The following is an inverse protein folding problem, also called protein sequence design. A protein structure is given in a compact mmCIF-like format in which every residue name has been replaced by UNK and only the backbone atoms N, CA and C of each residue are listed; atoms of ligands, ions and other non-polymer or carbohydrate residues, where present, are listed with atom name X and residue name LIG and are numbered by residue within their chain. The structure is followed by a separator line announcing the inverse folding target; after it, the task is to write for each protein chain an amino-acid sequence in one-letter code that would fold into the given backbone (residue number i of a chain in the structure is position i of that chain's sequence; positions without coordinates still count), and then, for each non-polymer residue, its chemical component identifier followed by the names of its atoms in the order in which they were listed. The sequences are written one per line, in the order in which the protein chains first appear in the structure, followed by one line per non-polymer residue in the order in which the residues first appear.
data_IF_617441432881
#
_entry.id   IF_617441432881
#
_cell.length_a   1.000
_cell.length_b   1.000
_cell.length_c   1.000
_cell.angle_alpha   90.00
_cell.angle_beta   90.00
_cell.angle_gamma   90.00
#
_symmetry.space_group_name_H-M   'P 1'
#
loop_
_entity.id
_entity.type
_entity.pdbx_description
1 polymer ?
#
# COMPACT_ATOMS: atom_id res chain seq x y z
N UNK A 1 -21.01 -14.23 -19.52
CA UNK A 1 -21.78 -14.02 -18.07
C UNK A 1 -23.00 -12.89 -18.20
N UNK A 2 -24.32 -13.07 -18.26
CA UNK A 2 -25.30 -12.25 -17.62
C UNK A 2 -25.12 -11.10 -16.98
N UNK A 3 -25.16 -9.51 -17.14
CA UNK A 3 -24.66 -8.74 -16.43
C UNK A 3 -25.91 -8.93 -15.18
N UNK A 4 -25.32 -8.47 -13.89
CA UNK A 4 -26.85 -9.20 -12.91
C UNK A 4 -27.74 -7.65 -12.28
N UNK A 5 -28.20 -8.22 -12.35
CA UNK A 5 -29.50 -6.76 -11.85
C UNK A 5 -28.94 -6.32 -10.41
N UNK A 6 -29.14 -4.69 -11.25
CA UNK A 6 -28.19 -3.72 -9.71
C UNK A 6 -29.32 -3.37 -8.84
N UNK A 7 -28.84 -3.58 -7.53
CA UNK A 7 -30.01 -2.89 -6.64
C UNK A 7 -29.96 -1.50 -6.18
N UNK A 8 -31.20 -1.00 -6.59
CA UNK A 8 -31.95 0.15 -5.99
C UNK A 8 -31.58 0.76 -7.59
N UNK A 9 -31.02 1.17 -8.41
CA UNK A 9 -30.76 1.42 -9.85
C UNK A 9 -31.64 1.03 -10.89
N UNK A 10 -31.74 2.26 -12.03
CA UNK A 10 -32.82 2.02 -13.01
C UNK A 10 -32.35 1.31 -13.91
N UNK A 11 -33.00 0.59 -14.92
CA UNK A 11 -32.35 0.35 -15.97
C UNK A 11 -31.81 0.78 -16.88
N UNK A 12 -31.75 2.61 -17.05
CA UNK A 12 -31.31 3.39 -18.17
C UNK A 12 -30.11 3.59 -17.41
N UNK A 13 -30.05 3.82 -16.66
CA UNK A 13 -28.59 3.90 -15.23
C UNK A 13 -27.69 2.66 -15.49
N UNK A 14 -28.42 1.72 -15.31
CA UNK A 14 -27.75 0.94 -14.96
C UNK A 14 -27.09 0.41 -16.44
N UNK A 15 -27.55 0.66 -18.01
CA UNK A 15 -27.48 0.29 -18.95
C UNK A 15 -26.14 1.35 -19.26
N UNK A 16 -26.41 2.56 -18.77
CA UNK A 16 -25.23 3.97 -18.71
C UNK A 16 -23.95 3.39 -18.06
N UNK A 17 -24.15 2.62 -17.37
CA UNK A 17 -23.11 1.63 -16.13
C UNK A 17 -22.18 1.10 -16.68
N UNK A 18 -22.99 0.27 -17.63
CA UNK A 18 -22.64 -1.03 -18.60
C UNK A 18 -21.75 -0.72 -19.63
N UNK A 19 -22.37 0.55 -20.02
CA UNK A 19 -21.55 1.02 -21.74
C UNK A 19 -20.35 1.42 -20.99
N UNK A 20 -20.17 2.34 -19.58
CA UNK A 20 -19.10 2.83 -19.27
C UNK A 20 -18.00 1.70 -19.02
N UNK A 21 -18.22 0.66 -18.13
CA UNK A 21 -17.38 -0.47 -17.86
C UNK A 21 -17.16 -1.67 -19.23
N UNK A 22 -18.01 -1.74 -20.02
CA UNK A 22 -17.82 -1.74 -21.29
C UNK A 22 -16.47 -1.27 -22.34
N UNK A 23 -16.49 0.00 -21.88
CA UNK A 23 -15.54 1.06 -22.79
C UNK A 23 -14.09 0.77 -21.95
N UNK A 24 -14.56 0.68 -20.50
CA UNK A 24 -13.35 0.47 -19.39
C UNK A 24 -12.72 -0.66 -19.88
N UNK A 25 -13.16 -1.64 -20.40
CA UNK A 25 -12.48 -3.33 -20.33
C UNK A 25 -12.44 -2.63 -21.99
N UNK A 26 -12.54 -2.21 -22.71
CA UNK A 26 -11.94 -2.14 -24.64
C UNK A 26 -10.12 -2.16 -24.34
N UNK A 27 -10.09 -3.04 -25.25
CA UNK A 27 -8.25 -3.44 -25.58
C UNK A 27 -7.73 -4.44 -24.37
N UNK A 28 -8.41 -4.71 -22.90
CA UNK A 28 -7.72 -6.03 -22.65
C UNK A 28 -7.92 -6.91 -22.51
N UNK A 29 -7.09 -7.58 -21.57
CA UNK A 29 -7.04 -9.01 -21.81
C UNK A 29 -8.02 -9.56 -21.50
N UNK A 30 -8.58 -11.15 -21.97
CA UNK A 30 -9.15 -12.10 -21.54
C UNK A 30 -8.84 -12.45 -20.21
N UNK A 31 -9.98 -12.74 -19.42
CA UNK A 31 -9.97 -13.81 -17.50
C UNK A 31 -9.31 -14.84 -18.16
N UNK A 32 -8.88 -15.28 -19.39
CA UNK A 32 -8.35 -16.81 -19.23
C UNK A 32 -7.27 -16.59 -18.83
N UNK A 33 -6.42 -15.16 -20.03
CA UNK A 33 -5.05 -15.25 -19.74
C UNK A 33 -4.60 -14.52 -18.44
N UNK A 34 -5.23 -12.99 -18.15
CA UNK A 34 -4.32 -12.38 -17.59
C UNK A 34 -5.32 -12.39 -15.74
N UNK A 35 -6.71 -12.97 -15.76
CA UNK A 35 -7.29 -13.09 -14.97
C UNK A 35 -8.47 -11.71 -14.94
N UNK A 36 -9.83 -12.30 -13.69
CA UNK A 36 -10.29 -10.25 -14.10
C UNK A 36 -10.78 -10.31 -12.52
N UNK A 37 -10.98 -8.60 -12.42
CA UNK A 37 -11.42 -8.20 -11.51
C UNK A 37 -13.03 -8.03 -11.51
N UNK A 38 -13.09 -8.51 -9.98
CA UNK A 38 -14.54 -8.85 -9.75
C UNK A 38 -15.55 -7.75 -8.75
N UNK A 39 -16.13 -7.21 -9.07
CA UNK A 39 -16.86 -6.28 -7.94
C UNK A 39 -18.20 -6.77 -7.96
N UNK A 40 -18.51 -7.44 -6.64
CA UNK A 40 -19.28 -8.22 -5.88
C UNK A 40 -20.29 -7.51 -5.34
N UNK A 41 -21.59 -7.73 -5.82
CA UNK A 41 -22.65 -6.86 -5.15
C UNK A 41 -22.88 -7.26 -3.54
N UNK A 42 -23.70 -6.49 -2.88
CA UNK A 42 -24.00 -6.77 -1.89
C UNK A 42 -24.90 -8.18 -1.26
N UNK A 43 -25.18 -8.54 0.03
CA UNK A 43 -25.46 -9.30 0.33
C UNK A 43 -26.43 -9.81 1.84
N UNK A 44 -27.20 -10.36 1.82
CA UNK A 44 -27.67 -9.95 3.61
C UNK A 44 -26.65 -9.80 4.47
N UNK A 45 -26.51 -9.71 5.42
CA UNK A 45 -25.33 -9.01 6.28
C UNK A 45 -23.87 -8.56 6.12
N UNK A 46 -23.89 -8.15 4.96
CA UNK A 46 -22.53 -7.90 4.00
C UNK A 46 -23.52 -6.27 2.93
N UNK A 47 -23.31 -4.98 3.39
CA UNK A 47 -23.96 -3.87 2.74
C UNK A 47 -23.03 -3.76 1.86
N UNK A 48 -22.11 -3.58 2.12
CA UNK A 48 -20.45 -3.26 0.69
C UNK A 48 -20.85 -4.07 -0.23
N UNK A 49 -20.51 -3.24 -1.61
CA UNK A 49 -19.75 -4.31 -2.32
C UNK A 49 -18.44 -4.68 -2.49
N UNK A 50 -18.08 -5.79 -2.78
CA UNK A 50 -16.76 -6.38 -2.74
C UNK A 50 -15.56 -6.48 -3.48
N UNK A 51 -14.95 -6.31 -3.37
CA UNK A 51 -13.72 -6.45 -4.47
C UNK A 51 -12.50 -7.69 -4.43
N UNK A 52 -12.70 -8.62 -5.57
CA UNK A 52 -11.77 -9.92 -5.86
C UNK A 52 -11.49 -9.96 -7.08
N UNK A 53 -10.82 -11.12 -7.39
CA UNK A 53 -9.33 -11.54 -8.08
C UNK A 53 -9.93 -12.86 -8.77
N UNK A 54 -10.31 -12.95 -9.86
CA UNK A 54 -10.60 -14.39 -10.93
C UNK A 54 -9.19 -14.48 -11.00
N UNK A 55 -8.01 -15.64 -10.34
CA UNK A 55 -6.94 -15.66 -11.19
C UNK A 55 -6.81 -17.08 -11.69
N UNK A 56 -6.59 -17.28 -13.11
CA UNK A 56 -6.13 -18.90 -13.34
C UNK A 56 -5.44 -19.44 -13.05
N UNK A 57 -3.96 -18.37 -12.48
CA UNK A 57 -2.92 -20.16 -11.31
C UNK A 57 -3.20 -20.73 -10.56
N UNK A 58 -4.10 -20.51 -9.70
CA UNK A 58 -4.52 -21.52 -8.46
C UNK A 58 -5.16 -23.02 -9.00
N UNK A 59 -5.74 -23.00 -10.33
CA UNK A 59 -6.58 -23.74 -11.27
C UNK A 59 -8.13 -24.33 -10.53
N UNK A 60 -7.73 -24.45 -9.38
CA UNK A 60 -8.69 -24.21 -8.66
C UNK A 60 -9.48 -23.53 -7.61
N UNK A 61 -10.97 -22.84 -7.39
CA UNK A 61 -10.95 -22.21 -6.39
C UNK A 61 -10.27 -20.98 -6.76
N UNK A 62 -10.43 -20.46 -7.92
CA UNK A 62 -9.98 -19.40 -8.51
C UNK A 62 -9.72 -17.52 -8.05
N UNK A 63 -11.21 -17.92 -7.06
CA UNK A 63 -11.64 -16.41 -6.92
C UNK A 63 -11.28 -15.92 -5.46
N UNK A 64 -10.44 -14.78 -5.72
CA UNK A 64 -9.77 -14.65 -4.26
C UNK A 64 -10.42 -13.17 -3.55
N UNK A 65 -10.59 -12.96 -2.52
CA UNK A 65 -11.02 -11.74 -2.22
C UNK A 65 -9.96 -10.80 -1.84
N UNK A 66 -10.25 -10.00 -1.73
CA UNK A 66 -9.29 -8.35 -1.67
C UNK A 66 -9.47 -7.37 -0.49
N UNK A 67 -10.67 -7.15 -0.58
CA UNK A 67 -11.36 -5.81 0.62
C UNK A 67 -12.96 -5.89 -0.11
N UNK A 68 -13.18 -4.77 0.85
CA UNK A 68 -14.58 -4.34 1.08
C UNK A 68 -14.44 -2.80 0.48
N UNK A 69 -15.31 -2.17 -0.76
CA UNK A 69 -15.96 -1.61 -1.00
C UNK A 69 -16.65 -0.69 -0.54
N UNK A 70 -17.31 0.13 -1.21
CA UNK A 70 -18.20 1.08 -0.53
C UNK A 70 -19.60 0.65 -0.76
N UNK A 71 -20.95 0.81 -0.55
CA UNK A 71 -21.90 0.53 -0.60
C UNK A 71 -22.65 1.38 -1.88
N UNK A 72 -22.48 1.90 -1.92
CA UNK A 72 -22.36 2.56 -3.41
C UNK A 72 -21.74 2.08 -4.64
N UNK A 73 -22.74 1.67 -5.50
CA UNK A 73 -22.22 1.24 -7.06
C UNK A 73 -20.94 1.89 -7.71
N UNK A 74 -21.19 3.11 -8.17
CA UNK A 74 -20.62 4.22 -8.52
C UNK A 74 -19.47 4.45 -7.76
N UNK A 75 -19.50 4.82 -6.20
CA UNK A 75 -18.43 4.79 -5.79
C UNK A 75 -17.40 3.75 -5.59
N UNK A 76 -18.05 2.60 -5.68
CA UNK A 76 -17.59 1.29 -5.74
C UNK A 76 -16.51 0.78 -6.91
N UNK A 77 -17.19 1.45 -8.31
CA UNK A 77 -16.70 0.98 -9.51
C UNK A 77 -16.06 2.38 -9.86
N UNK A 78 -16.06 2.96 -9.28
CA UNK A 78 -14.77 4.43 -9.67
C UNK A 78 -13.43 4.28 -8.61
N UNK A 79 -13.30 3.57 -7.44
CA UNK A 79 -12.87 2.85 -6.80
C UNK A 79 -11.88 1.91 -7.42
N UNK A 80 -12.13 0.85 -7.32
CA UNK A 80 -11.98 0.04 -8.45
C UNK A 80 -11.02 0.13 -9.82
N UNK A 81 -12.10 0.85 -11.00
CA UNK A 81 -11.62 1.15 -11.90
C UNK A 81 -9.65 2.29 -11.77
N UNK A 82 -9.99 3.29 -11.05
CA UNK A 82 -9.40 3.82 -10.70
C UNK A 82 -8.26 3.17 -9.87
N UNK A 83 -7.97 2.42 -9.09
CA UNK A 83 -7.48 1.29 -8.56
C UNK A 83 -6.92 0.42 -9.93
N UNK A 84 -6.79 0.18 -10.81
CA UNK A 84 -6.56 -0.72 -11.53
C UNK A 84 -6.85 -0.07 -13.04
N UNK A 85 -6.53 1.29 -13.35
CA UNK A 85 -6.72 1.76 -14.45
C UNK A 85 -5.84 1.81 -15.38
N UNK A 86 -4.47 0.75 -15.05
CA UNK A 86 -3.50 0.88 -16.29
C UNK A 86 -3.59 -0.83 -15.97
N UNK A 87 -4.34 -1.65 -15.61
CA UNK A 87 -4.01 -3.23 -15.08
C UNK A 87 -4.47 -3.75 -16.96
N UNK A 88 -4.39 -4.77 -17.34
CA UNK A 88 -4.45 -5.67 -18.77
C UNK A 88 -5.98 -6.18 -17.66
N UNK A 89 -6.13 -6.05 -16.51
CA UNK A 89 -7.11 -7.15 -16.33
C UNK A 89 -8.74 -6.59 -16.48
N UNK A 90 -9.59 -6.65 -17.31
CA UNK A 90 -10.73 -6.77 -16.84
C UNK A 90 -11.59 -6.07 -15.57
N UNK A 91 -12.87 -5.52 -15.78
CA UNK A 91 -13.43 -5.15 -14.33
C UNK A 91 -14.87 -5.71 -14.72
N UNK A 92 -15.37 -6.52 -13.62
CA UNK A 92 -16.82 -6.89 -14.50
C UNK A 92 -17.39 -7.13 -13.10
N UNK A 93 -18.93 -6.58 -13.10
CA UNK A 93 -19.84 -7.11 -11.90
C UNK A 93 -20.29 -7.98 -12.04
N UNK A 94 -20.41 -9.30 -10.99
CA UNK A 94 -20.99 -10.07 -10.85
C UNK A 94 -22.04 -10.10 -9.05
N UNK A 95 -23.10 -11.35 -8.84
CA UNK A 95 -23.64 -11.70 -8.00
C UNK A 95 -22.60 -12.34 -6.81
N UNK A 96 -22.77 -12.64 -5.68
CA UNK A 96 -22.05 -13.47 -4.93
C UNK A 96 -22.48 -14.83 -4.83
N UNK A 97 -21.40 -15.31 -5.60
CA UNK A 97 -21.62 -17.03 -5.28
C UNK A 97 -20.51 -17.99 -4.14
N UNK A 98 -21.05 -18.24 -3.07
CA UNK A 98 -21.15 -18.85 -2.24
C UNK A 98 -20.29 -20.63 -2.39
N UNK A 99 -20.51 -21.13 -3.08
CA UNK A 99 -19.95 -22.23 -3.57
C UNK A 99 -18.01 -21.90 -4.48
N UNK A 100 -18.61 -20.48 -4.71
CA UNK A 100 -16.92 -20.55 -5.49
C UNK A 100 -16.37 -19.39 -4.82
N UNK A 101 -16.90 -18.29 -3.95
CA UNK A 101 -16.37 -17.14 -3.25
C UNK A 101 -16.04 -17.08 -1.72
N UNK A 102 -16.46 -18.42 -1.26
CA UNK A 102 -16.35 -19.01 0.26
C UNK A 102 -14.58 -19.31 0.64
N UNK A 103 -13.99 -18.23 1.54
CA UNK A 103 -12.59 -18.47 1.92
C UNK A 103 -13.07 -19.62 2.74
N UNK A 104 -12.36 -21.00 2.54
CA UNK A 104 -11.59 -22.10 3.09
C UNK A 104 -10.45 -22.25 3.89
N UNK A 105 -9.40 -20.76 4.24
CA UNK A 105 -8.85 -20.61 4.79
C UNK A 105 -7.23 -20.87 3.60
N UNK A 106 -7.20 -21.56 2.36
CA UNK A 106 -6.45 -21.28 1.53
C UNK A 106 -5.00 -20.21 1.57
N UNK A 107 -5.75 -19.25 2.03
CA UNK A 107 -4.54 -18.17 2.00
C UNK A 107 -4.81 -17.86 3.22
N UNK A 108 -4.75 -18.55 4.12
CA UNK A 108 -4.13 -18.46 5.68
C UNK A 108 -2.71 -18.51 5.75
N UNK A 109 -1.64 -17.65 6.02
CA UNK A 109 -0.47 -17.71 6.27
C UNK A 109 -0.62 -18.88 7.60
N UNK A 110 0.23 -19.99 7.37
CA UNK A 110 0.43 -21.05 8.49
C UNK A 110 1.94 -20.72 9.28
N UNK A 111 2.87 -19.79 9.31
CA UNK A 111 4.08 -19.15 9.34
C UNK A 111 4.87 -17.96 9.49
N UNK A 112 5.90 -18.36 9.99
CA UNK A 112 6.77 -16.59 9.77
C UNK A 112 6.07 -15.62 10.48
N UNK A 113 6.31 -14.36 10.44
CA UNK A 113 5.68 -13.21 10.91
C UNK A 113 4.16 -12.83 10.88
N UNK A 114 3.73 -13.46 9.68
CA UNK A 114 2.61 -13.24 9.59
C UNK A 114 1.60 -14.22 10.30
N UNK A 115 1.78 -15.32 10.36
CA UNK A 115 0.74 -17.10 10.85
C UNK A 115 -0.21 -16.22 11.76
N UNK A 116 -1.18 -16.54 11.15
CA UNK A 116 -2.51 -16.30 11.18
C UNK A 116 -3.52 -15.26 10.35
N UNK A 117 -2.50 -14.71 9.73
CA UNK A 117 -3.26 -13.73 8.65
C UNK A 117 -3.69 -14.49 7.38
N UNK A 118 -4.33 -13.56 6.98
CA UNK A 118 -4.33 -13.97 5.25
C UNK A 118 -3.82 -13.12 4.59
N UNK A 119 -3.66 -13.65 3.47
CA UNK A 119 -2.58 -13.08 2.30
C UNK A 119 -3.37 -11.57 1.59
N UNK A 120 -4.55 -11.65 1.77
CA UNK A 120 -5.27 -10.58 1.18
C UNK A 120 -4.78 -9.33 2.33
N UNK A 121 -4.38 -9.64 4.03
CA UNK A 121 -4.37 -8.39 4.32
C UNK A 121 -2.69 -7.78 4.40
N UNK A 122 -2.26 -9.09 4.45
CA UNK A 122 -1.04 -9.02 4.38
C UNK A 122 -0.18 -8.05 3.10
N UNK A 123 -1.25 -8.12 1.56
CA UNK A 123 -0.99 -7.52 0.33
C UNK A 123 -0.77 -6.12 0.69
N UNK A 124 -1.79 -5.29 1.72
CA UNK A 124 -1.72 -4.06 2.45
C UNK A 124 -0.44 -3.43 2.89
N UNK A 125 -0.07 -4.71 3.72
CA UNK A 125 0.56 -4.00 4.72
C UNK A 125 2.15 -4.27 4.85
N UNK A 126 2.22 -5.50 4.49
CA UNK A 126 4.09 -5.43 3.64
C UNK A 126 3.57 -6.82 1.94
N UNK A 127 3.87 -6.09 0.97
CA UNK A 127 3.79 -6.76 0.04
C UNK A 127 5.08 -7.26 -0.16
N UNK A 128 6.22 -6.94 0.22
CA UNK A 128 7.44 -7.69 0.14
C UNK A 128 7.61 -8.84 0.69
N UNK A 129 6.72 -9.18 1.90
CA UNK A 129 6.40 -10.78 2.21
C UNK A 129 6.13 -11.19 1.43
N UNK A 130 4.81 -10.74 0.65
CA UNK A 130 3.91 -11.54 0.13
C UNK A 130 4.54 -12.00 -1.24
N UNK A 131 5.72 -11.01 -1.95
CA UNK A 131 6.30 -11.14 -2.61
C UNK A 131 7.37 -12.43 -2.17
N UNK A 132 7.91 -12.75 -1.61
CA UNK A 132 9.02 -14.04 -0.78
C UNK A 132 7.96 -15.02 -0.75
N UNK A 133 7.03 -15.38 -0.26
CA UNK A 133 6.12 -16.18 -0.28
C UNK A 133 5.95 -17.00 -1.97
N UNK A 134 5.76 -15.97 -3.20
CA UNK A 134 5.20 -16.34 -4.48
C UNK A 134 6.37 -16.54 -4.88
N UNK A 135 7.59 -16.07 -4.54
CA UNK A 135 8.77 -16.87 -5.49
C UNK A 135 10.36 -17.44 -4.65
N UNK A 136 9.99 -17.00 -2.95
CA UNK A 136 11.35 -17.68 -2.29
C UNK A 136 11.07 -18.77 -1.52
N UNK A 137 9.57 -18.87 -1.27
CA UNK A 137 9.23 -20.33 -0.42
C UNK A 137 9.15 -21.54 -0.84
N UNK A 138 10.22 -22.37 -0.59
CA UNK A 138 9.82 -23.59 -1.16
C UNK A 138 8.77 -24.75 -0.61
N UNK A 139 7.80 -25.19 -1.49
CA UNK A 139 6.49 -25.73 -0.91
C UNK A 139 7.08 -27.21 -0.86
N UNK A 140 6.76 -27.97 -0.10
CA UNK A 140 7.09 -29.52 0.32
C UNK A 140 5.80 -30.24 0.12
N UNK A 141 4.91 -29.74 0.36
CA UNK A 141 3.35 -30.61 0.16
C UNK A 141 2.09 -29.83 -1.05
N UNK A 142 1.58 -30.50 -1.65
CA UNK A 142 0.72 -30.07 -2.66
C UNK A 142 -0.19 -28.48 -2.29
N UNK A 143 -0.55 -28.80 -1.05
CA UNK A 143 -1.56 -27.92 -0.26
C UNK A 143 -0.40 -26.36 -0.11
N UNK A 144 0.56 -26.60 0.21
CA UNK A 144 2.07 -25.29 -0.08
C UNK A 144 1.91 -24.82 -1.39
N UNK A 145 1.88 -25.65 -2.54
CA UNK A 145 2.15 -25.24 -3.55
C UNK A 145 1.04 -23.95 -4.41
N UNK A 146 0.12 -24.59 -3.84
CA UNK A 146 -1.52 -24.30 -4.35
C UNK A 146 -1.14 -22.69 -3.32
N UNK A 147 -0.97 -22.92 -1.82
CA UNK A 147 -0.53 -21.68 -1.45
C UNK A 147 0.46 -20.69 -1.94
N UNK A 148 1.20 -21.51 -2.20
CA UNK A 148 2.27 -20.38 -3.04
C UNK A 148 1.66 -19.61 -4.56
N UNK A 149 0.25 -20.69 -5.65
CA UNK A 149 0.01 -20.17 -6.71
C UNK A 149 -0.89 -19.05 -6.10
N UNK A 150 -1.57 -19.24 -4.69
CA UNK A 150 -2.49 -18.05 -4.09
C UNK A 150 -1.38 -16.59 -4.20
N UNK A 151 -0.62 -17.03 -3.40
CA UNK A 151 0.45 -15.73 -3.17
C UNK A 151 1.17 -14.71 -4.14
N UNK A 152 1.02 -15.88 -5.42
CA UNK A 152 1.52 -15.60 -6.84
C UNK A 152 0.60 -14.24 -7.35
N UNK A 153 -0.92 -14.94 -7.46
CA UNK A 153 -1.99 -14.43 -7.61
C UNK A 153 -2.50 -12.56 -7.07
N UNK A 154 -2.01 -12.81 -5.42
CA UNK A 154 -2.00 -11.39 -4.76
C UNK A 154 -0.79 -10.47 -5.12
N UNK A 155 0.51 -11.00 -5.60
CA UNK A 155 1.45 -10.59 -6.25
C UNK A 155 1.11 -9.99 -7.36
N UNK A 156 0.42 -10.28 -8.15
CA UNK A 156 -0.25 -9.76 -9.76
C UNK A 156 -0.85 -8.49 -8.80
N UNK A 157 -1.61 -8.61 -8.04
CA UNK A 157 -2.48 -7.06 -7.69
C UNK A 157 -1.64 -6.35 -7.21
N UNK A 158 -0.30 -6.48 -6.76
CA UNK A 158 0.40 -5.41 -5.73
C UNK A 158 1.15 -4.95 -7.17
N UNK A 159 1.37 -5.79 -8.19
CA UNK A 159 1.78 -4.95 -9.39
C UNK A 159 1.22 -4.54 -10.45
N UNK A 160 -0.13 -4.47 -10.77
CA UNK A 160 -1.28 -3.79 -11.40
C UNK A 160 -0.99 -2.70 -10.42
N UNK A 161 -1.41 -2.35 -8.66
CA UNK A 161 -1.40 -1.31 -7.92
C UNK A 161 -0.13 -0.39 -8.43
N UNK A 162 0.78 -1.02 -8.64
CA UNK A 162 2.52 0.07 -8.65
C UNK A 162 2.31 0.27 -10.22
N UNK A 163 1.50 -0.22 -10.92
CA UNK A 163 1.70 0.32 -12.60
C UNK A 163 0.88 1.55 -12.57
N UNK A 164 -0.20 1.53 -12.04
CA UNK A 164 -0.76 3.09 -11.63
C UNK A 164 0.10 4.02 -10.65
N UNK A 165 0.71 3.63 -9.81
CA UNK A 165 1.34 5.05 -9.00
C UNK A 165 2.92 4.81 -10.19
N UNK A 166 3.49 4.68 -10.68
CA UNK A 166 4.66 4.80 -12.23
C UNK A 166 4.44 5.43 -13.14
N UNK A 167 2.59 5.39 -13.51
CA UNK A 167 2.31 5.60 -14.67
C UNK A 167 1.82 7.23 -13.96
N UNK A 168 1.10 7.59 -13.01
CA UNK A 168 1.23 9.07 -12.34
C UNK A 168 1.76 9.86 -12.20
N UNK A 169 1.29 10.90 -12.97
CA UNK A 169 2.35 12.26 -13.56
C UNK A 169 2.48 12.90 -12.31
N UNK A 170 3.49 12.89 -11.63
CA UNK A 170 4.49 13.30 -11.14
C UNK A 170 5.09 14.62 -11.43
N UNK A 171 5.00 15.65 -10.50
CA UNK A 171 6.18 16.54 -10.96
C UNK A 171 7.48 16.06 -10.94
N UNK A 172 8.16 16.67 -11.85
CA UNK A 172 9.84 16.03 -12.19
C UNK A 172 10.64 16.42 -10.94
N UNK A 173 10.97 15.15 -10.14
CA UNK A 173 12.02 15.41 -9.41
C UNK A 173 13.32 15.39 -9.19
N UNK A 174 14.51 15.96 -8.64
CA UNK A 174 15.84 15.90 -8.77
C UNK A 174 16.29 15.20 -7.58
N UNK A 175 17.26 14.81 -7.64
CA UNK A 175 17.98 14.95 -6.39
C UNK A 175 18.77 16.21 -5.87
N UNK A 176 18.83 16.08 -4.70
CA UNK A 176 19.20 17.56 -3.74
C UNK A 176 20.67 17.23 -4.20
N UNK A 177 21.44 16.18 -4.14
CA UNK A 177 22.71 16.13 -4.40
C UNK A 177 23.57 14.72 -4.37
N UNK A 178 24.68 14.57 -4.28
CA UNK A 178 25.08 13.51 -5.05
C UNK A 178 25.54 12.33 -3.50
N UNK A 179 25.81 11.22 -3.86
CA UNK A 179 25.89 10.22 -2.16
C UNK A 179 27.01 10.46 -1.92
N UNK A 180 27.34 10.85 -0.48
CA UNK A 180 27.85 11.55 0.54
C UNK A 180 28.21 13.07 0.32
N UNK A 181 27.36 13.30 -0.35
CA UNK A 181 27.68 15.21 -0.29
C UNK A 181 26.93 15.42 0.94
N UNK A 182 27.60 16.62 1.73
CA UNK A 182 26.78 17.11 3.01
C UNK A 182 26.48 18.63 2.34
N UNK A 183 24.95 18.44 2.39
CA UNK A 183 23.99 19.34 2.50
C UNK A 183 23.59 20.07 3.72
N UNK A 184 23.59 21.73 2.92
CA UNK A 184 23.49 22.53 4.35
C UNK A 184 22.06 23.53 4.38
N UNK A 185 21.76 24.09 5.01
CA UNK A 185 20.58 25.20 5.41
C UNK A 185 19.75 24.83 4.27
N UNK A 186 18.99 23.54 4.89
CA UNK A 186 17.40 22.87 4.13
C UNK A 186 16.63 23.11 4.88
N UNK A 187 15.18 23.56 4.04
CA UNK A 187 14.36 24.24 4.53
C UNK A 187 13.43 23.16 3.67
N UNK A 188 12.71 22.23 4.00
CA UNK A 188 11.99 20.98 4.14
C UNK A 188 10.95 21.02 4.66
N UNK A 189 9.49 20.84 4.07
CA UNK A 189 8.55 20.12 4.27
C UNK A 189 7.83 18.77 4.34
N UNK A 190 7.36 18.29 5.82
CA UNK A 190 6.56 17.31 5.89
C UNK A 190 5.39 17.06 5.10
N UNK A 191 5.58 15.97 4.11
CA UNK A 191 4.86 15.25 3.58
C UNK A 191 4.00 13.70 4.02
N UNK A 192 4.83 13.14 4.62
CA UNK A 192 4.45 12.23 5.39
C UNK A 192 5.17 11.62 6.24
N UNK A 193 4.67 10.82 7.23
CA UNK A 193 5.03 10.33 8.71
C UNK A 193 5.23 9.23 9.17
N UNK A 194 5.76 8.07 9.20
CA UNK A 194 5.37 6.65 9.34
C UNK A 194 6.55 6.44 10.46
N UNK A 195 5.50 5.77 11.71
CA UNK A 195 6.35 5.04 13.17
C UNK A 195 7.19 3.44 12.57
N UNK A 196 7.73 3.09 13.04
CA UNK A 196 8.45 1.91 13.01
C UNK A 196 9.21 1.64 14.30
N UNK A 197 9.45 0.55 14.89
CA UNK A 197 9.80 0.10 16.18
C UNK A 197 11.60 0.16 15.55
N UNK A 198 12.35 0.63 16.65
CA UNK A 198 13.81 0.14 16.03
C UNK A 198 14.24 -1.58 16.86
N UNK A 199 14.28 -2.30 15.91
CA UNK A 199 14.25 -3.83 16.45
C UNK A 199 15.69 -3.83 17.30
N UNK A 200 16.36 -3.16 17.17
CA UNK A 200 17.96 -3.12 17.95
C UNK A 200 17.93 -2.41 19.19
N UNK A 201 17.14 -1.63 19.65
CA UNK A 201 16.97 -0.74 20.32
C UNK A 201 15.55 -1.28 21.82
N UNK A 202 14.46 -1.86 21.18
CA UNK A 202 13.58 -2.78 21.81
C UNK A 202 14.19 -3.45 22.43
N UNK A 203 13.78 -3.37 23.84
CA UNK A 203 13.84 -4.65 24.67
C UNK A 203 12.89 -4.41 25.86
N UNK A 204 12.71 -5.71 26.67
CA UNK A 204 12.17 -6.08 27.92
C UNK A 204 13.03 -5.58 29.10
N UNK A 205 12.63 -4.79 29.95
CA UNK A 205 13.27 -4.56 31.34
C UNK A 205 12.21 -4.91 32.12
N UNK A 206 13.03 -5.94 32.63
CA UNK A 206 12.07 -6.68 33.73
C UNK A 206 10.68 -6.78 33.34
N UNK A 207 9.76 -6.55 33.37
CA UNK A 207 8.61 -7.10 33.29
C UNK A 207 8.14 -5.23 32.32
N UNK A 208 8.50 -5.13 31.55
CA UNK A 208 8.32 -3.52 30.87
C UNK A 208 8.39 -3.67 29.65
N UNK A 209 8.02 -3.59 28.53
CA UNK A 209 8.44 -3.69 27.43
C UNK A 209 8.73 -1.47 27.09
N UNK A 210 9.66 -1.59 26.76
CA UNK A 210 10.84 -0.77 26.05
C UNK A 210 10.76 -0.59 24.46
N UNK A 211 9.70 -0.13 23.47
CA UNK A 211 9.40 -0.05 22.59
C UNK A 211 10.35 1.43 22.27
N UNK A 212 11.82 1.76 21.64
CA UNK A 212 12.36 2.94 20.89
C UNK A 212 11.72 2.67 19.44
N UNK A 213 11.05 4.08 19.18
CA UNK A 213 10.13 4.53 18.07
C UNK A 213 11.31 5.33 17.11
N UNK A 214 11.37 4.72 15.57
CA UNK A 214 11.63 5.76 14.57
C UNK A 214 10.87 6.18 13.72
N UNK A 215 10.49 7.67 13.56
CA UNK A 215 9.72 8.64 12.69
C UNK A 215 10.19 8.50 11.49
N UNK A 216 10.25 7.90 10.82
CA UNK A 216 10.66 8.09 8.70
C UNK A 216 9.47 8.82 8.45
N UNK A 217 10.45 9.97 8.02
CA UNK A 217 10.23 11.29 7.55
C UNK A 217 10.21 10.95 6.33
N UNK A 218 9.03 11.33 4.95
CA UNK A 218 9.06 11.75 3.63
C UNK A 218 8.21 13.17 3.56
N UNK A 219 9.49 13.96 3.07
CA UNK A 219 9.48 15.32 2.93
C UNK A 219 10.04 15.97 1.35
N UNK A 220 9.01 17.27 1.21
CA UNK A 220 9.86 18.08 -0.17
C UNK A 220 10.43 19.41 0.21
N UNK A 221 11.32 19.81 -0.71
CA UNK A 221 11.82 21.10 -0.81
C UNK A 221 10.84 21.91 -1.60
N UNK A 222 11.50 23.40 -1.79
CA UNK A 222 10.25 24.41 -2.07
C UNK A 222 10.28 24.11 -3.46
N UNK A 223 11.12 23.24 -3.96
CA UNK A 223 11.26 22.27 -5.50
C UNK A 223 10.30 21.84 -6.18
N UNK A 224 9.67 20.64 -4.81
CA UNK A 224 8.88 19.52 -4.96
C UNK A 224 10.32 18.08 -5.05
N UNK A 225 11.67 18.60 -5.22
CA UNK A 225 12.13 17.29 -4.42
C UNK A 225 12.38 16.71 -3.72
N UNK A 226 12.10 15.16 -3.59
CA UNK A 226 11.50 13.78 -2.30
C UNK A 226 12.94 14.05 -1.59
N UNK A 227 12.76 14.08 -0.35
CA UNK A 227 13.49 13.83 0.94
C UNK A 227 13.38 12.83 1.96
N UNK A 228 14.01 12.00 2.23
CA UNK A 228 13.46 11.04 3.50
C UNK A 228 14.90 11.32 4.38
N UNK A 229 14.23 11.19 5.85
CA UNK A 229 15.09 10.78 6.72
C UNK A 229 14.57 9.81 7.62
N UNK A 230 15.19 9.51 9.02
CA UNK A 230 14.47 9.11 10.05
C UNK A 230 15.34 9.89 11.51
N UNK A 231 14.31 10.36 12.38
CA UNK A 231 14.23 10.72 13.31
C UNK A 231 14.32 9.37 14.53
N UNK A 232 15.25 8.61 15.15
CA UNK A 232 15.04 7.55 16.28
C UNK A 232 14.68 8.46 17.44
N UNK A 233 13.54 8.10 18.04
CA UNK A 233 13.51 8.56 19.46
C UNK A 233 14.66 8.52 20.68
N UNK A 234 14.57 9.15 21.40
CA UNK A 234 16.04 9.00 22.64
C UNK A 234 15.53 8.49 23.81
N UNK A 235 13.79 8.13 23.72
CA UNK A 235 13.32 7.98 24.85
C UNK A 235 12.28 6.71 24.18
N UNK A 236 11.97 5.96 25.31
CA UNK A 236 10.88 4.22 25.01
C UNK A 236 9.63 5.11 25.29
N UNK A 237 8.90 3.81 24.39
CA UNK A 237 7.19 4.28 24.73
C UNK A 237 7.34 2.68 25.57
N UNK A 238 6.33 2.48 26.13
CA UNK A 238 5.51 1.48 26.79
C UNK A 238 4.40 0.44 25.93
N UNK A 239 4.35 1.73 24.80
CA UNK A 239 3.27 0.95 23.35
C UNK A 239 4.42 0.22 21.74
N UNK A 240 4.14 -0.38 21.49
CA UNK A 240 4.46 -0.54 19.79
C UNK A 240 4.18 0.33 18.97
N UNK A 241 4.67 0.98 17.95
CA UNK A 241 5.05 2.09 17.39
C UNK A 241 4.24 3.18 17.84
N UNK A 242 4.27 3.70 19.10
CA UNK A 242 4.07 4.82 19.53
C UNK A 242 5.03 5.59 19.93
N UNK A 243 5.00 7.07 19.81
CA UNK A 243 5.85 7.79 20.34
C UNK A 243 5.81 8.02 21.99
N UNK A 244 6.75 8.19 22.12
CA UNK A 244 6.62 8.71 24.00
C UNK A 244 5.78 10.47 24.03
N UNK A 245 5.14 10.71 24.85
CA UNK A 245 5.20 11.94 24.59
C UNK A 245 6.04 13.28 25.44
N UNK A 246 6.82 12.74 25.53
CA UNK A 246 8.43 13.70 26.04
C UNK A 246 9.25 13.73 24.26
N UNK A 247 8.79 13.20 23.34
CA UNK A 247 9.23 13.31 22.03
C UNK A 247 8.35 13.97 20.98
N UNK A 248 8.92 15.28 20.41
CA UNK A 248 8.12 15.79 19.00
C UNK A 248 7.74 15.16 18.27
N UNK A 249 6.48 14.70 18.23
CA UNK A 249 5.31 14.44 17.06
C UNK A 249 5.33 14.63 15.61
N UNK A 250 6.51 14.42 14.65
CA UNK A 250 6.48 15.41 13.44
C UNK A 250 5.11 14.88 12.51
N UNK A 251 4.68 16.44 12.49
CA UNK A 251 3.01 15.91 11.72
C UNK A 251 3.10 16.55 9.80
N UNK A 252 2.62 16.11 9.12
CA UNK A 252 2.40 16.37 7.84
C UNK A 252 1.61 17.68 7.57
N UNK A 253 2.82 18.83 6.71
CA UNK A 253 2.73 20.22 6.55
C UNK A 253 3.76 20.92 7.57
N UNK A 254 3.56 20.52 8.48
CA UNK A 254 5.40 20.81 9.62
C UNK A 254 6.39 21.32 8.30
N UNK A 255 6.89 22.36 8.57
CA UNK A 255 8.88 22.64 8.24
C UNK A 255 9.43 22.46 9.24
N UNK A 256 10.88 21.75 8.80
CA UNK A 256 11.58 21.26 9.17
C UNK A 256 13.21 22.00 8.60
N UNK A 257 14.13 22.87 9.38
CA UNK A 257 14.93 23.16 9.04
C UNK A 257 16.26 22.05 9.41
N UNK A 258 17.04 22.25 8.48
CA UNK A 258 18.07 21.32 8.42
C UNK A 258 19.48 22.10 8.19
N UNK A 259 20.17 22.43 9.36
CA UNK A 259 21.30 22.65 9.32
C UNK A 259 22.48 22.38 8.69
N UNK A 260 22.48 20.62 8.78
CA UNK A 260 23.26 19.86 7.93
C UNK A 260 22.92 18.51 7.63
N UNK A 261 23.04 17.86 6.60
CA UNK A 261 23.11 16.60 6.62
C UNK A 261 23.40 16.07 5.76
N UNK A 262 24.04 14.91 5.91
CA UNK A 262 25.16 14.21 4.58
C UNK A 262 23.83 13.01 3.47
N UNK A 263 23.94 13.32 2.80
CA UNK A 263 23.78 12.42 1.27
C UNK A 263 24.01 10.81 1.41
N UNK A 264 23.19 10.32 1.99
CA UNK A 264 23.25 8.74 2.22
C UNK A 264 23.05 7.61 1.54
N UNK A 265 22.33 8.03 0.38
CA UNK A 265 21.63 7.15 -0.53
C UNK A 265 20.56 7.89 -1.63
N UNK A 266 20.95 7.93 -3.07
CA UNK A 266 19.88 8.14 -3.37
C UNK A 266 19.32 7.30 -4.27
N UNK A 267 17.95 7.09 -4.26
CA UNK A 267 16.94 6.08 -5.08
C UNK A 267 16.11 6.84 -5.57
N UNK A 268 15.44 5.68 -6.71
CA UNK A 268 14.00 6.30 -7.90
C UNK A 268 13.47 5.01 -7.44
N UNK A 269 11.84 5.41 -6.69
CA UNK A 269 10.68 4.89 -6.45
C UNK A 269 9.59 5.55 -6.95
N UNK A 270 9.16 4.49 -8.02
CA UNK A 270 7.76 4.74 -8.80
C UNK A 270 8.14 6.19 -9.46
N UNK A 271 8.99 6.63 -9.99
CA UNK A 271 9.06 7.68 -11.22
C UNK A 271 9.98 8.70 -10.32
N UNK A 272 9.99 8.76 -9.28
CA UNK A 272 10.16 9.94 -8.39
C UNK A 272 11.29 9.64 -7.97
N UNK A 273 12.59 10.19 -7.77
CA UNK A 273 13.74 10.38 -7.17
C UNK A 273 14.28 11.50 -5.81
N UNK A 274 14.13 9.98 -4.96
CA UNK A 274 14.79 10.85 -3.38
C UNK A 274 15.97 10.73 -2.93
N UNK A 275 16.07 12.03 -2.24
CA UNK A 275 16.96 11.70 -1.57
C UNK A 275 17.20 11.47 -0.31
N UNK A 276 17.81 9.93 0.45
CA UNK A 276 18.47 10.09 1.81
C UNK A 276 19.21 10.59 2.55
N UNK A 277 18.89 11.21 3.31
CA UNK A 277 19.68 12.19 4.58
C UNK A 277 20.51 11.52 5.83
N UNK A 278 21.13 11.08 6.12
CA UNK A 278 21.87 10.30 7.15
C UNK A 278 22.55 11.63 8.06
N UNK A 279 22.86 11.78 9.12
CA UNK A 279 23.50 12.65 10.30
C UNK A 279 22.80 13.80 10.10
N UNK A 280 21.58 14.44 10.63
CA UNK A 280 21.05 15.14 10.30
C UNK A 280 21.13 16.02 11.56
N UNK A 281 21.54 17.27 11.35
CA UNK A 281 21.66 18.64 12.48
C UNK A 281 20.24 19.06 12.16
N UNK A 282 19.28 18.86 13.16
CA UNK A 282 18.08 19.93 13.03
C UNK A 282 18.84 21.54 13.39
N UNK A 283 18.35 22.60 12.64
CA UNK A 283 18.53 23.93 12.83
C UNK A 283 17.29 24.03 14.22
N UNK A 284 17.75 24.97 15.31
CA UNK A 284 17.12 25.05 16.49
C UNK A 284 16.38 26.27 15.79
N UNK A 285 15.36 26.74 15.27
CA UNK A 285 14.43 27.88 14.89
C UNK A 285 14.23 28.53 16.24
N UNK A 286 15.26 29.74 16.63
CA UNK A 286 15.39 30.24 17.92
C UNK A 286 13.62 31.37 17.71
N UNK A 287 12.74 31.08 18.20
CA UNK A 287 11.49 31.81 17.76
C UNK A 287 11.41 33.71 18.18
N UNK A 288 12.72 33.79 17.93
CA UNK A 288 13.36 35.59 18.56
C UNK A 288 14.09 36.50 16.77
N UNK A 289 13.98 35.35 15.88
CA UNK A 289 14.43 35.82 14.94
C UNK A 289 13.59 36.69 13.75
N UNK A 290 12.05 36.43 13.80
CA UNK A 290 10.74 36.92 13.58
C UNK A 290 10.37 38.41 13.78
N UNK A 291 11.01 39.46 14.61
CA UNK A 291 10.87 40.45 14.88
C UNK A 291 11.86 41.53 14.51
N UNK A 292 12.38 41.77 13.50
CA UNK A 292 13.21 42.70 13.23
C UNK A 292 12.42 42.66 11.30
#
# INVERSE_FOLDING_TARGET
MANPKLPGISESEQALLYAKLNEYNRGRASFKEAGVYLVVLPRPGKPNYSLWLYSPLPEKRSILYIHDLSPDINESLRMASTMFYYSRRCLILMDYNEKRMQSNGDDLIFFGKYRGHFLHEILKVDPAYLSWIAYKFTPKIPKQERFVKIAQAYHSIHLDVMLRKSKEVRRKSRYLGEVNEKLTDLKLKVMRVRLEDDPYKTRVYGTTPQFFVKQILTLNDASGNLVTMSIPSKTPSAVSCTLSGIEHEYRPGEIIYVASARVSRLFESYGSKYTRLSNVKLAIVNAWSSRL
#
